data_IF_813800045353
#
_entry.id   IF_813800045353
#
_cell.length_a   1.000
_cell.length_b   1.000
_cell.length_c   1.000
_cell.angle_alpha   90.00
_cell.angle_beta   90.00
_cell.angle_gamma   90.00
#
_symmetry.space_group_name_H-M   'P 1'
#
loop_
_entity.id
_entity.type
_entity.pdbx_description
1 polymer ?
#
# COMPACT_ATOMS: atom_id res chain seq x y z
N UNK A 1 25.35 -41.53 -25.55
CA UNK A 1 24.18 -41.19 -24.92
C UNK A 1 22.86 -40.05 -24.86
N UNK A 2 22.71 -40.19 -25.95
CA UNK A 2 21.18 -39.48 -26.57
C UNK A 2 20.30 -39.45 -26.06
N UNK A 3 19.59 -40.08 -24.99
CA UNK A 3 18.32 -40.36 -24.35
C UNK A 3 17.62 -38.86 -24.88
N UNK A 4 17.29 -38.34 -26.16
CA UNK A 4 16.24 -37.51 -26.15
C UNK A 4 14.92 -38.27 -26.27
N UNK A 5 14.23 -38.10 -24.69
CA UNK A 5 12.92 -38.08 -24.31
C UNK A 5 12.51 -37.20 -24.83
N UNK A 6 11.79 -37.32 -25.51
CA UNK A 6 10.98 -36.41 -26.81
C UNK A 6 9.81 -35.74 -25.26
N UNK A 7 9.18 -36.61 -25.06
CA UNK A 7 8.30 -36.54 -23.95
C UNK A 7 8.84 -35.33 -22.81
N UNK A 8 10.02 -35.41 -22.32
CA UNK A 8 11.01 -34.21 -21.83
C UNK A 8 11.25 -32.62 -22.13
N UNK A 9 10.90 -33.13 -23.62
CA UNK A 9 10.70 -31.64 -24.76
C UNK A 9 9.34 -30.87 -24.99
N UNK A 10 8.51 -32.03 -24.93
CA UNK A 10 6.49 -31.56 -25.16
C UNK A 10 6.40 -30.85 -23.60
N UNK A 11 5.79 -29.47 -24.54
CA UNK A 11 5.64 -27.95 -22.93
C UNK A 11 4.91 -28.87 -22.23
N UNK A 12 3.76 -29.41 -23.03
CA UNK A 12 2.27 -29.73 -22.68
C UNK A 12 2.59 -30.94 -21.04
N UNK A 13 3.48 -31.66 -21.60
CA UNK A 13 3.69 -32.54 -20.37
C UNK A 13 4.49 -32.24 -19.27
N UNK A 14 5.28 -30.95 -19.61
CA UNK A 14 6.40 -30.68 -18.33
C UNK A 14 5.18 -29.59 -17.77
N UNK A 15 3.93 -29.06 -18.48
CA UNK A 15 3.39 -28.19 -17.80
C UNK A 15 2.73 -29.20 -16.80
N UNK A 16 1.96 -30.49 -17.28
CA UNK A 16 1.44 -30.76 -16.03
C UNK A 16 1.83 -31.57 -14.76
N UNK A 17 3.29 -32.05 -15.25
CA UNK A 17 4.61 -32.67 -14.02
C UNK A 17 4.71 -31.48 -13.09
N UNK A 18 4.87 -29.86 -13.39
CA UNK A 18 5.43 -29.07 -12.73
C UNK A 18 4.34 -28.32 -12.14
N UNK A 19 2.68 -28.43 -12.70
CA UNK A 19 1.87 -28.76 -11.60
C UNK A 19 1.66 -29.00 -10.26
N UNK A 20 2.05 -29.96 -10.09
CA UNK A 20 2.28 -31.25 -9.21
C UNK A 20 3.63 -30.91 -8.60
N UNK A 21 4.36 -29.80 -8.43
CA UNK A 21 5.50 -30.10 -7.94
C UNK A 21 5.86 -28.51 -6.90
N UNK A 22 6.28 -28.33 -5.60
CA UNK A 22 6.36 -27.75 -4.63
C UNK A 22 7.07 -26.38 -5.52
N UNK A 23 6.76 -24.93 -4.58
CA UNK A 23 7.95 -24.23 -5.27
C UNK A 23 9.58 -24.33 -5.26
N UNK A 24 9.89 -24.91 -4.43
CA UNK A 24 11.76 -25.29 -4.49
C UNK A 24 12.14 -25.71 -5.91
N UNK A 25 11.19 -27.12 -5.73
CA UNK A 25 11.61 -27.88 -6.87
C UNK A 25 10.94 -27.05 -8.42
N UNK A 26 9.88 -26.63 -8.46
CA UNK A 26 9.78 -25.65 -9.77
C UNK A 26 11.06 -24.41 -9.84
N UNK A 27 11.82 -24.06 -9.08
CA UNK A 27 12.65 -23.31 -8.93
C UNK A 27 13.85 -23.88 -9.66
N UNK A 28 14.26 -25.01 -9.01
CA UNK A 28 15.55 -26.35 -9.35
C UNK A 28 14.74 -26.66 -10.81
N UNK A 29 14.02 -26.81 -11.50
CA UNK A 29 13.34 -27.27 -13.18
C UNK A 29 13.40 -26.03 -13.48
N UNK A 30 13.41 -24.75 -13.57
CA UNK A 30 13.93 -23.92 -13.56
C UNK A 30 15.56 -23.46 -14.61
N UNK A 31 15.94 -24.31 -13.84
CA UNK A 31 17.75 -23.95 -14.17
C UNK A 31 18.28 -25.72 -15.07
N UNK A 32 17.29 -26.36 -15.32
CA UNK A 32 17.91 -27.65 -16.15
C UNK A 32 17.83 -26.73 -17.90
N UNK A 33 16.99 -26.12 -18.03
CA UNK A 33 17.22 -25.77 -19.38
C UNK A 33 16.10 -24.76 -20.07
N UNK A 34 16.33 -24.10 -21.10
CA UNK A 34 15.45 -22.91 -21.49
C UNK A 34 14.23 -23.47 -21.94
N UNK A 35 13.79 -24.46 -21.79
CA UNK A 35 12.24 -24.85 -22.13
C UNK A 35 11.80 -25.20 -20.91
N UNK A 36 12.71 -25.72 -19.67
CA UNK A 36 12.18 -25.89 -18.35
C UNK A 36 11.83 -24.62 -17.92
N UNK A 37 13.17 -23.71 -17.65
CA UNK A 37 12.65 -22.29 -17.19
C UNK A 37 11.48 -21.26 -17.78
N UNK A 38 11.35 -21.96 -18.94
CA UNK A 38 10.09 -20.74 -19.77
C UNK A 38 8.74 -21.50 -19.14
N UNK A 39 8.53 -23.35 -18.85
CA UNK A 39 7.36 -23.85 -18.56
C UNK A 39 7.54 -23.52 -17.15
N UNK A 40 8.45 -23.53 -16.14
CA UNK A 40 8.26 -23.31 -14.93
C UNK A 40 8.43 -22.07 -14.43
N UNK A 41 8.14 -20.71 -15.17
CA UNK A 41 8.35 -18.97 -14.71
C UNK A 41 6.88 -18.84 -15.47
N UNK A 42 6.13 -19.80 -15.78
CA UNK A 42 4.34 -19.53 -16.15
C UNK A 42 3.69 -19.20 -14.44
N UNK A 43 3.52 -17.93 -15.06
CA UNK A 43 2.62 -17.34 -14.13
C UNK A 43 1.28 -18.50 -13.19
N UNK A 44 0.80 -19.13 -14.02
CA UNK A 44 -0.32 -20.15 -13.71
C UNK A 44 0.10 -21.42 -12.78
N UNK A 45 1.13 -21.75 -12.99
CA UNK A 45 1.80 -22.92 -12.65
C UNK A 45 2.34 -22.16 -11.34
N UNK A 46 3.00 -21.48 -11.56
CA UNK A 46 3.95 -20.81 -10.12
C UNK A 46 2.64 -20.48 -9.27
N UNK A 47 2.10 -19.55 -9.54
CA UNK A 47 0.63 -19.10 -8.70
C UNK A 47 -0.14 -20.16 -7.60
N UNK A 48 -0.65 -21.05 -8.90
CA UNK A 48 -1.12 -22.67 -8.25
C UNK A 48 -0.28 -23.17 -7.08
N UNK A 49 0.95 -23.58 -7.57
CA UNK A 49 1.99 -24.06 -6.88
C UNK A 49 2.49 -22.82 -5.25
N UNK A 50 2.22 -21.59 -5.20
CA UNK A 50 2.36 -21.03 -4.03
C UNK A 50 0.88 -20.99 -3.64
N UNK A 51 -0.36 -20.99 -3.95
CA UNK A 51 -1.73 -21.02 -3.18
C UNK A 51 -2.29 -22.64 -2.76
N UNK A 52 -1.35 -23.41 -3.57
CA UNK A 52 -1.88 -24.77 -2.89
C UNK A 52 -1.74 -25.35 -1.43
N UNK A 53 -0.48 -24.56 -0.69
CA UNK A 53 0.41 -25.13 0.59
C UNK A 53 -0.36 -23.90 2.01
N UNK A 54 -1.07 -23.42 1.15
CA UNK A 54 -1.83 -22.26 2.06
C UNK A 54 -2.90 -22.56 2.42
N UNK A 55 -4.16 -23.31 1.12
CA UNK A 55 -5.25 -23.29 0.83
C UNK A 55 -6.03 -22.04 0.49
N UNK A 56 -5.28 -20.98 -0.08
CA UNK A 56 -5.76 -19.73 -0.80
C UNK A 56 -6.81 -19.81 -1.11
N UNK A 57 -7.95 -18.86 -1.04
CA UNK A 57 -8.92 -18.74 -2.23
C UNK A 57 -8.56 -18.42 -4.14
N UNK A 58 -7.51 -17.12 -3.80
CA UNK A 58 -6.64 -16.77 -4.84
C UNK A 58 -5.95 -15.52 -4.55
N UNK A 59 -4.97 -15.35 -5.34
CA UNK A 59 -3.59 -14.21 -5.46
C UNK A 59 -3.63 -13.54 -6.47
N UNK A 60 -4.36 -12.18 -6.19
CA UNK A 60 -3.84 -11.10 -7.18
C UNK A 60 -2.97 -10.05 -7.26
N UNK A 61 -2.51 -9.95 -8.28
CA UNK A 61 -1.29 -9.20 -8.12
C UNK A 61 -0.57 -9.86 -9.46
N UNK A 62 1.08 -8.98 -9.53
CA UNK A 62 2.56 -9.31 -10.23
C UNK A 62 3.22 -8.86 -9.95
N UNK A 63 4.43 -9.69 -8.89
CA UNK A 63 5.57 -8.88 -8.26
C UNK A 63 6.14 -8.33 -9.53
N UNK A 64 6.96 -7.16 -9.16
CA UNK A 64 8.33 -6.83 -9.84
C UNK A 64 9.06 -7.57 -10.59
N UNK A 65 9.74 -8.72 -9.19
CA UNK A 65 10.89 -9.48 -9.19
C UNK A 65 10.13 -11.14 -9.27
N UNK A 66 10.64 -12.07 -10.21
CA UNK A 66 10.91 -13.41 -10.52
C UNK A 66 11.16 -13.78 -9.12
N UNK A 67 12.04 -13.60 -8.75
CA UNK A 67 12.64 -13.90 -7.37
C UNK A 67 11.43 -14.04 -6.20
N UNK A 68 10.40 -13.31 -5.99
CA UNK A 68 9.22 -13.38 -5.44
C UNK A 68 8.91 -14.85 -5.03
N UNK A 69 8.73 -15.41 -6.00
CA UNK A 69 8.18 -17.40 -6.23
C UNK A 69 9.13 -17.93 -5.71
N UNK A 70 10.44 -17.65 -5.77
CA UNK A 70 11.58 -18.78 -5.39
C UNK A 70 10.99 -19.84 -3.77
N UNK A 71 10.64 -18.88 -2.90
CA UNK A 71 10.11 -19.24 -1.72
C UNK A 71 8.98 -19.40 -1.04
N UNK A 72 8.75 -20.14 -0.58
CA UNK A 72 7.43 -20.00 0.14
C UNK A 72 7.20 -20.07 1.61
N UNK A 73 7.31 -19.10 2.08
CA UNK A 73 7.69 -18.75 4.08
C UNK A 73 7.04 -17.83 4.14
N UNK A 74 6.08 -18.81 4.96
CA UNK A 74 4.96 -17.44 5.90
C UNK A 74 5.68 -15.88 6.07
N UNK A 75 6.76 -15.92 6.42
CA UNK A 75 7.31 -14.19 6.57
C UNK A 75 6.94 -13.20 5.07
N UNK A 76 6.45 -14.18 4.28
CA UNK A 76 5.89 -13.63 3.01
C UNK A 76 4.41 -12.98 3.01
N UNK A 77 3.68 -13.33 3.51
CA UNK A 77 2.57 -13.00 4.39
C UNK A 77 2.88 -11.69 5.16
N UNK A 78 1.64 -10.88 5.07
CA UNK A 78 1.35 -9.64 5.87
C UNK A 78 0.17 -9.55 5.99
N UNK A 79 -0.61 -9.22 7.36
CA UNK A 79 -1.92 -8.47 7.67
C UNK A 79 -2.02 -7.00 7.29
N UNK A 80 -2.68 -6.42 6.19
CA UNK A 80 -2.59 -5.03 6.13
C UNK A 80 -3.65 -4.27 7.37
N UNK A 81 -2.85 -4.36 8.10
CA UNK A 81 -3.70 -2.70 9.06
C UNK A 81 -4.24 -1.43 8.98
N UNK A 82 -4.99 -1.02 8.45
CA UNK A 82 -5.40 0.45 8.47
C UNK A 82 -5.23 1.03 10.24
N UNK A 83 -4.16 1.97 10.48
CA UNK A 83 -3.73 2.87 11.42
C UNK A 83 -4.99 3.68 11.85
N UNK A 84 -5.90 3.74 13.05
CA UNK A 84 -6.89 4.41 13.97
C UNK A 84 -6.25 5.20 14.89
N UNK A 85 -6.80 6.53 15.13
CA UNK A 85 -6.62 7.25 16.09
C UNK A 85 -6.46 6.21 17.33
N UNK A 86 -5.63 6.52 18.09
CA UNK A 86 -4.75 5.47 19.04
C UNK A 86 -4.15 3.83 19.05
N UNK A 87 -4.02 4.04 18.07
CA UNK A 87 -3.23 2.64 17.38
C UNK A 87 -1.64 3.07 17.57
N UNK A 88 -0.93 1.77 18.27
CA UNK A 88 0.42 1.86 18.92
C UNK A 88 0.77 0.69 18.00
N UNK A 89 1.97 0.85 17.86
CA UNK A 89 3.10 -0.39 17.31
C UNK A 89 2.75 -1.96 18.77
N UNK A 90 2.63 -1.29 20.07
CA UNK A 90 2.37 -2.23 20.90
C UNK A 90 1.20 -2.74 20.92
N UNK A 91 -0.38 -1.72 20.95
CA UNK A 91 -1.55 -2.08 20.86
C UNK A 91 -1.67 -3.32 19.96
N UNK A 92 -1.26 -2.91 18.76
CA UNK A 92 -1.62 -4.13 17.69
C UNK A 92 -0.51 -5.12 17.82
N UNK A 93 0.49 -5.38 18.27
CA UNK A 93 1.56 -6.38 18.85
C UNK A 93 0.68 -7.06 19.45
N UNK A 94 -0.11 -6.75 20.62
CA UNK A 94 -1.33 -7.59 21.48
C UNK A 94 -2.29 -7.79 20.74
N UNK A 95 -2.81 -7.22 19.82
CA UNK A 95 -4.47 -7.46 19.55
C UNK A 95 -4.01 -8.80 18.18
N UNK A 96 -3.00 -8.44 17.84
CA UNK A 96 -2.60 -9.63 16.59
C UNK A 96 -1.99 -11.13 17.25
N UNK A 97 -1.76 -10.98 18.64
CA UNK A 97 -0.65 -11.82 19.16
C UNK A 97 0.91 -12.52 18.55
N UNK A 98 1.25 -11.20 18.28
CA UNK A 98 2.75 -10.85 17.49
C UNK A 98 3.74 -10.47 18.18
N UNK A 99 4.73 -10.59 17.85
CA UNK A 99 5.70 -9.43 18.62
C UNK A 99 6.10 -8.17 18.14
N UNK A 100 6.06 -6.78 19.02
CA UNK A 100 6.57 -5.67 18.42
C UNK A 100 7.78 -5.73 17.24
N UNK A 101 8.53 -6.13 17.79
CA UNK A 101 9.77 -6.63 16.76
C UNK A 101 9.97 -6.83 15.43
N UNK A 102 8.90 -8.00 15.37
CA UNK A 102 8.47 -8.24 13.76
C UNK A 102 8.08 -7.64 13.08
N UNK A 103 6.88 -6.46 13.66
CA UNK A 103 6.09 -5.65 13.19
C UNK A 103 7.56 -4.69 12.44
N UNK A 104 8.41 -3.81 13.61
CA UNK A 104 8.99 -3.09 13.28
C UNK A 104 10.14 -3.79 11.84
N UNK A 105 10.20 -4.71 12.23
CA UNK A 105 11.60 -5.53 11.38
C UNK A 105 10.63 -5.34 10.11
N UNK A 106 9.48 -5.70 10.02
CA UNK A 106 8.75 -6.20 8.62
C UNK A 106 8.49 -4.64 7.75
N UNK A 107 8.40 -3.92 9.01
CA UNK A 107 7.84 -2.45 7.97
C UNK A 107 9.10 -1.20 7.82
N UNK A 108 10.09 -2.37 8.30
CA UNK A 108 11.55 -1.41 8.35
C UNK A 108 11.14 0.01 9.31
N UNK A 109 11.14 0.02 10.85
CA UNK A 109 10.79 1.02 11.12
C UNK A 109 11.88 0.59 12.99
N UNK A 110 12.86 1.90 12.79
CA UNK A 110 14.04 1.86 13.73
C UNK A 110 12.95 2.13 15.00
N UNK A 111 11.90 2.71 15.19
CA UNK A 111 11.39 3.65 16.15
C UNK A 111 10.00 3.31 16.22
N UNK A 112 9.00 3.70 17.45
CA UNK A 112 7.58 3.34 17.29
C UNK A 112 7.03 4.76 16.20
N UNK A 113 7.39 5.89 16.47
CA UNK A 113 7.22 6.91 15.88
C UNK A 113 6.76 6.96 14.63
N UNK A 114 7.58 6.29 13.72
CA UNK A 114 7.12 5.83 12.41
C UNK A 114 5.54 5.02 11.90
N UNK A 115 5.29 5.12 13.25
CA UNK A 115 3.74 4.91 12.96
C UNK A 115 2.70 6.29 12.62
N UNK A 116 3.16 7.22 13.00
CA UNK A 116 2.48 8.45 12.57
C UNK A 116 2.54 9.00 11.23
N UNK A 117 3.72 8.84 10.17
CA UNK A 117 4.05 8.97 8.87
C UNK A 117 2.81 7.77 7.71
N UNK A 118 2.66 6.77 8.36
CA UNK A 118 2.16 6.02 7.19
C UNK A 118 0.29 5.81 8.10
N UNK A 119 -0.60 5.64 7.15
CA UNK A 119 -1.85 5.25 6.77
C UNK A 119 -2.14 3.55 7.02
N UNK A 120 -1.23 2.72 7.05
CA UNK A 120 -1.42 1.79 6.91
C UNK A 120 -0.10 0.98 7.89
N UNK A 121 -0.08 -0.58 8.16
CA UNK A 121 0.87 -1.14 8.66
C UNK A 121 0.66 -2.28 8.61
N UNK A 122 1.90 -3.34 8.12
CA UNK A 122 2.38 -4.53 7.54
C UNK A 122 2.08 -5.21 8.81
N UNK A 123 1.18 -6.29 9.57
CA UNK A 123 1.30 -7.15 10.61
C UNK A 123 2.04 -8.72 10.24
N UNK A 124 2.93 -9.03 10.60
CA UNK A 124 3.44 -10.64 10.47
C UNK A 124 2.51 -11.48 10.52
N UNK A 125 2.12 -12.56 9.57
CA UNK A 125 1.39 -13.60 10.04
C UNK A 125 1.79 -14.38 11.06
N UNK A 126 1.56 -14.85 12.22
CA UNK A 126 1.76 -16.14 12.90
C UNK A 126 1.51 -17.05 12.49
N UNK A 127 0.17 -17.39 12.34
CA UNK A 127 -1.17 -18.55 12.36
C UNK A 127 -1.02 -19.04 10.77
N UNK A 128 -0.76 -20.21 10.15
CA UNK A 128 -1.43 -20.11 8.99
C UNK A 128 -2.98 -19.87 8.71
N UNK A 129 -3.44 -20.72 9.73
CA UNK A 129 -5.09 -20.82 9.77
C UNK A 129 -5.82 -19.81 8.89
N UNK A 130 -5.33 -18.56 9.37
CA UNK A 130 -5.38 -17.19 8.95
C UNK A 130 -5.37 -16.63 7.04
N UNK A 131 -4.93 -18.12 6.42
CA UNK A 131 -4.45 -17.79 5.24
C UNK A 131 -5.61 -18.61 4.46
N UNK A 132 -5.90 -19.50 5.28
CA UNK A 132 -7.46 -20.71 4.35
C UNK A 132 -8.55 -19.45 4.30
N UNK A 133 -8.65 -19.68 2.63
CA UNK A 133 -9.74 -19.24 1.93
C UNK A 133 -9.69 -17.66 1.71
N UNK A 134 -8.35 -17.11 2.23
CA UNK A 134 -8.11 -15.87 1.54
C UNK A 134 -7.81 -15.19 0.77
N UNK A 135 -7.50 -13.80 0.18
CA UNK A 135 -7.60 -13.80 -1.08
C UNK A 135 -6.34 -13.09 -0.53
N UNK A 136 -5.48 -13.24 -1.33
CA UNK A 136 -4.15 -12.49 -0.97
C UNK A 136 -3.66 -11.64 -2.40
N UNK A 137 -3.08 -10.02 -1.89
CA UNK A 137 -2.82 -8.98 -3.00
C UNK A 137 -0.97 -9.43 -3.03
N UNK A 138 -0.24 -9.58 -4.08
CA UNK A 138 1.05 -9.34 -4.33
C UNK A 138 0.91 -7.38 -4.50
N UNK A 139 1.71 -6.78 -3.52
CA UNK A 139 2.00 -5.32 -3.49
C UNK A 139 3.50 -5.44 -3.34
N UNK A 140 3.89 -4.49 -3.88
CA UNK A 140 5.31 -3.68 -2.91
C UNK A 140 4.78 -2.81 -2.59
N UNK A 141 5.30 -2.78 -1.17
CA UNK A 141 4.96 -1.22 -0.10
C UNK A 141 6.27 -0.43 0.01
N UNK A 142 5.21 0.50 -0.05
CA UNK A 142 6.10 1.89 -0.50
C UNK A 142 7.04 2.23 0.84
N UNK A 143 6.63 1.71 1.98
CA UNK A 143 7.63 2.36 2.76
C UNK A 143 8.52 0.95 3.56
N UNK A 144 7.77 -0.13 3.85
CA UNK A 144 8.91 -1.48 3.85
C UNK A 144 9.81 -1.76 2.66
N UNK A 145 9.58 -1.25 1.73
CA UNK A 145 10.60 -1.08 0.37
C UNK A 145 10.74 -2.72 -0.01
N UNK A 146 9.70 -3.69 -0.02
CA UNK A 146 9.70 -4.93 0.12
C UNK A 146 8.37 -5.56 -0.81
N UNK A 147 8.76 -6.85 -1.17
CA UNK A 147 7.37 -7.44 -2.17
C UNK A 147 6.73 -7.88 -1.07
N UNK A 148 5.67 -7.94 -0.76
CA UNK A 148 4.46 -8.49 0.08
C UNK A 148 3.20 -9.32 -0.04
N UNK A 149 2.92 -10.63 -0.08
CA UNK A 149 1.57 -11.33 -0.05
C UNK A 149 0.43 -10.70 0.90
N UNK A 150 0.05 -9.33 0.66
CA UNK A 150 -1.05 -8.63 1.42
C UNK A 150 -2.21 -9.31 1.34
N UNK A 151 -2.87 -9.16 2.93
CA UNK A 151 -4.33 -9.74 2.71
C UNK A 151 -4.87 -8.53 3.89
N UNK A 152 -6.02 -8.62 3.10
CA UNK A 152 -7.09 -7.62 3.56
C UNK A 152 -8.45 -8.20 4.65
N UNK A 153 -8.27 -7.82 5.89
CA UNK A 153 -9.15 -8.53 6.51
C UNK A 153 -11.12 -7.66 6.33
N UNK A 154 -10.99 -6.29 5.72
CA UNK A 154 -12.14 -5.53 5.26
C UNK A 154 -12.38 -5.60 4.06
N UNK A 155 -12.45 -6.54 3.41
CA UNK A 155 -12.61 -6.50 2.03
C UNK A 155 -11.95 -5.98 0.75
N UNK A 156 -10.84 -6.29 0.67
CA UNK A 156 -9.77 -5.98 -0.40
C UNK A 156 -9.44 -4.17 0.18
N UNK A 157 -8.69 -3.99 -1.17
CA UNK A 157 -8.02 -2.27 -1.40
C UNK A 157 -9.09 -1.54 -1.81
N UNK A 158 -9.73 -0.99 -0.64
CA UNK A 158 -11.02 -0.29 -0.91
C UNK A 158 -10.76 0.97 -1.99
N UNK A 159 -11.59 0.86 -3.19
CA UNK A 159 -10.87 1.99 -4.71
C UNK A 159 -11.47 3.44 -3.85
N UNK A 160 -11.95 3.87 -2.78
CA UNK A 160 -12.31 5.04 -2.07
C UNK A 160 -11.10 5.58 -1.95
N UNK A 161 -9.41 5.47 -1.68
CA UNK A 161 -8.93 6.04 -0.49
C UNK A 161 -8.24 7.25 -1.21
N UNK A 162 -7.83 6.75 -2.89
CA UNK A 162 -7.60 8.18 -3.18
C UNK A 162 -8.11 9.45 -3.58
N UNK A 163 -9.70 9.67 -3.01
CA UNK A 163 -10.38 10.50 -3.13
C UNK A 163 -10.77 11.02 -1.69
N UNK A 164 -10.62 10.37 -0.56
CA UNK A 164 -10.50 10.96 1.07
C UNK A 164 -9.68 11.32 1.53
N UNK A 165 -7.75 10.97 1.01
CA UNK A 165 -6.90 11.77 1.34
C UNK A 165 -6.64 13.06 0.66
N UNK A 166 -7.34 13.33 -0.54
CA UNK A 166 -7.18 14.67 -0.79
C UNK A 166 -8.04 15.49 -0.60
N UNK A 167 -9.53 15.17 0.14
CA UNK A 167 -10.22 16.09 0.28
C UNK A 167 -10.02 16.41 2.06
N UNK A 168 -9.58 15.59 2.86
CA UNK A 168 -9.98 15.59 4.23
C UNK A 168 -8.80 16.67 4.40
N UNK A 169 -7.16 16.54 3.92
CA UNK A 169 -6.03 17.37 4.13
C UNK A 169 -6.04 18.59 3.34
N UNK A 170 -7.42 18.99 1.77
CA UNK A 170 -7.05 20.32 1.34
C UNK A 170 -8.24 21.08 2.50
N UNK A 171 -9.13 20.19 3.24
CA UNK A 171 -10.04 20.89 3.78
C UNK A 171 -9.74 21.78 5.21
N UNK A 172 -8.79 20.55 5.65
CA UNK A 172 -8.18 20.76 7.24
C UNK A 172 -6.86 21.97 6.61
N UNK A 173 -6.01 22.03 5.33
CA UNK A 173 -5.42 23.04 4.91
C UNK A 173 -6.14 24.77 4.95
N UNK A 174 -7.12 24.82 4.06
CA UNK A 174 -8.27 25.76 3.56
C UNK A 174 -9.06 26.46 4.72
N UNK A 175 -8.78 25.46 6.45
CA UNK A 175 -9.16 26.23 6.99
C UNK A 175 -8.18 26.99 7.88
N UNK A 176 -7.31 26.28 8.10
CA UNK A 176 -5.87 26.93 8.55
C UNK A 176 -5.65 28.23 7.93
N UNK A 177 -5.92 28.44 7.03
CA UNK A 177 -5.46 29.46 5.43
C UNK A 177 -6.32 30.38 6.03
N UNK A 178 -7.85 29.85 6.36
CA UNK A 178 -9.02 30.87 6.48
C UNK A 178 -8.89 31.64 7.99
N UNK A 179 -8.76 30.82 8.83
CA UNK A 179 -8.44 31.55 10.16
C UNK A 179 -7.07 32.28 10.21
N UNK A 180 -5.78 32.03 9.31
CA UNK A 180 -4.72 32.89 9.38
C UNK A 180 -5.29 34.26 8.92
N UNK A 181 -5.87 34.48 7.85
CA UNK A 181 -6.43 35.53 6.87
C UNK A 181 -7.35 36.08 7.63
N UNK A 182 -8.41 35.66 8.80
CA UNK A 182 -9.62 36.28 9.45
C UNK A 182 -8.44 36.68 10.56
N UNK A 183 -7.45 36.20 11.11
CA UNK A 183 -6.65 37.18 12.39
C UNK A 183 -5.61 38.05 11.76
N UNK A 184 -5.33 38.32 10.59
CA UNK A 184 -4.45 39.03 10.24
C UNK A 184 -5.25 40.23 9.60
N UNK A 185 -6.56 40.34 8.65
CA UNK A 185 -7.85 40.77 8.24
C UNK A 185 -8.53 42.22 9.49
N UNK A 186 -8.40 40.78 10.39
CA UNK A 186 -9.62 41.42 12.02
C UNK A 186 -11.11 41.24 11.44
N UNK A 187 -11.25 40.45 10.04
CA UNK A 187 -12.30 40.18 9.17
C UNK A 187 -13.29 39.09 9.95
N UNK A 188 -14.56 38.67 9.82
CA UNK A 188 -15.62 37.54 9.91
C UNK A 188 -14.86 36.72 8.94
N UNK A 189 -14.96 35.05 9.38
CA UNK A 189 -15.17 34.24 8.57
C UNK A 189 -15.23 34.15 7.25
N UNK A 190 -16.66 34.68 6.89
CA UNK A 190 -16.66 34.47 5.71
C UNK A 190 -16.67 35.34 4.53
N UNK A 191 -16.04 36.48 5.11
CA UNK A 191 -15.44 37.85 4.17
C UNK A 191 -13.84 37.43 4.30
N UNK A 192 -12.94 36.43 4.87
CA UNK A 192 -12.17 36.41 4.46
C UNK A 192 -11.95 35.05 3.64
N UNK A 193 -13.75 34.00 3.39
CA UNK A 193 -13.78 32.96 2.66
C UNK A 193 -13.56 33.80 1.20
N UNK A 194 -14.55 35.05 1.14
CA UNK A 194 -14.61 35.36 -0.24
C UNK A 194 -13.60 36.09 -1.22
N UNK A 195 -12.67 36.64 0.10
CA UNK A 195 -11.10 37.27 -0.67
C UNK A 195 -9.92 36.23 -1.23
N UNK A 196 -10.34 34.88 -0.33
CA UNK A 196 -9.17 33.61 -0.67
C UNK A 196 -10.26 32.70 -1.87
N UNK A 197 -11.62 33.09 -1.78
CA UNK A 197 -11.95 32.40 -3.19
C UNK A 197 -11.59 33.16 -4.26
N UNK A 198 -11.51 34.62 -4.23
CA UNK A 198 -11.33 35.38 -5.39
C UNK A 198 -9.97 35.29 -5.91
N UNK A 199 -8.87 35.11 -4.88
CA UNK A 199 -7.65 34.72 -5.09
C UNK A 199 -6.76 33.51 -5.41
N UNK A 200 -7.54 32.14 -5.66
CA UNK A 200 -8.18 31.08 -6.33
C UNK A 200 -7.03 30.57 -5.14
N UNK A 201 -7.05 30.73 -3.50
CA UNK A 201 -6.48 29.95 -2.95
C UNK A 201 -5.20 30.38 -2.40
N UNK A 202 -4.72 31.78 -2.90
CA UNK A 202 -3.65 32.43 -2.72
C UNK A 202 -3.38 33.56 -1.36
N UNK A 203 -2.87 33.32 0.08
CA UNK A 203 -3.09 34.08 1.05
C UNK A 203 -2.74 35.48 0.96
N UNK A 204 -1.79 35.41 0.29
CA UNK A 204 -0.87 37.23 -0.46
C UNK A 204 -1.86 38.00 -0.91
N UNK A 205 -2.52 37.50 -2.00
CA UNK A 205 -3.00 37.83 -3.19
C UNK A 205 -4.32 38.50 -2.29
N UNK A 206 -5.26 37.08 -1.59
CA UNK A 206 -6.34 37.94 -1.08
C UNK A 206 -6.01 39.09 0.09
N UNK A 207 -4.84 39.23 0.94
CA UNK A 207 -4.56 40.65 1.95
C UNK A 207 -4.24 41.38 0.96
N UNK A 208 -3.76 41.37 -0.22
CA UNK A 208 -3.27 42.50 -1.34
C UNK A 208 -4.46 43.08 -1.79
N UNK A 209 -5.36 42.62 -1.70
CA UNK A 209 -6.55 42.91 -2.57
C UNK A 209 -7.70 43.50 -1.23
N UNK A 210 -7.64 43.11 -0.09
CA UNK A 210 -8.61 43.41 0.52
C UNK A 210 -7.98 44.88 1.06
N UNK A 211 -6.40 44.68 1.23
CA UNK A 211 -5.68 46.02 1.60
C UNK A 211 -5.98 47.50 0.78
N UNK A 212 -5.92 47.07 -0.40
CA UNK A 212 -6.57 48.30 -1.83
C UNK A 212 -8.22 48.71 -1.37
N UNK A 213 -8.97 47.74 -1.21
CA UNK A 213 -10.46 47.78 -1.45
C UNK A 213 -10.63 48.59 -0.22
N UNK A 214 -9.92 48.16 1.09
CA UNK A 214 -10.21 49.01 2.54
C UNK A 214 -9.49 50.45 2.19
N UNK A 215 -8.16 50.73 1.52
CA UNK A 215 -8.02 51.87 1.62
C UNK A 215 -8.64 52.68 0.56
N UNK A 216 -9.07 52.49 -0.76
CA UNK A 216 -10.02 53.00 -1.09
C UNK A 216 -11.37 53.30 -0.65
N UNK A 217 -11.80 52.70 0.09
CA UNK A 217 -13.34 53.17 1.32
C UNK A 217 -12.93 54.39 2.00
N UNK A 218 -11.45 54.27 2.35
CA UNK A 218 -10.64 55.46 3.09
C UNK A 218 -10.41 57.03 2.36
N UNK A 219 -10.53 56.57 1.39
CA UNK A 219 -9.52 58.01 0.39
C UNK A 219 -11.26 59.07 -0.04
N UNK A 220 -12.17 57.85 -0.33
CA UNK A 220 -13.51 58.03 -0.74
C UNK A 220 -14.83 58.74 0.36
N UNK A 221 -14.34 58.29 1.62
CA UNK A 221 -15.26 59.00 2.73
C UNK A 221 -15.02 59.82 3.62
N UNK A 222 -13.89 60.71 2.97
CA UNK A 222 -13.19 62.17 3.02
C UNK A 222 -13.26 62.85 2.97
N UNK A 223 -14.23 62.93 1.35
CA UNK A 223 -14.83 63.91 0.63
C UNK A 223 -16.00 64.06 1.06
#
# INVERSE_FOLDING_TARGET
MNSHFSALACRDILRIIFEKLPIPDLARSSCVSRVWNSVASDKEIVTRAFVAPWKLKDVIGKPLSGSFWRDNTLGKFAISHLLVRGDSVASLAVKYCVQVMDIKRLNNMMSDHGIYSRERLLIPVSNPDILKNGTCYIELDNYAKREVAVLYLKGGPDRRFNCFLNKVSSEQGKKRIIESLRRSMQVDDGTAQYYLSISNGDPRAALSEYSEDTQWERQVGVA
#
